data_IF_263886629570
#
_entry.id   IF_263886629570
#
_cell.length_a   1.000
_cell.length_b   1.000
_cell.length_c   1.000
_cell.angle_alpha   90.00
_cell.angle_beta   90.00
_cell.angle_gamma   90.00
#
_symmetry.space_group_name_H-M   'P 1'
#
loop_
_entity.id
_entity.type
_entity.pdbx_description
1 polymer ?
#
# COMPACT_ATOMS: atom_id res chain seq x y z
N UNK A 1 -27.41 3.73 -8.21
CA UNK A 1 -26.34 3.44 -7.44
C UNK A 1 -25.14 2.75 -8.18
N UNK A 2 -23.84 4.13 -8.00
CA UNK A 2 -22.71 3.54 -8.99
C UNK A 2 -21.99 2.14 -8.25
N UNK A 3 -21.80 0.89 -8.72
CA UNK A 3 -21.08 -0.15 -8.05
C UNK A 3 -19.44 0.31 -8.08
N UNK A 4 -18.72 0.86 -7.48
CA UNK A 4 -17.30 1.31 -7.48
C UNK A 4 -16.56 0.18 -7.92
N UNK A 5 -15.74 0.96 -9.20
CA UNK A 5 -15.29 -0.22 -10.29
C UNK A 5 -14.24 -0.85 -9.66
N UNK A 6 -14.55 -2.24 -9.68
CA UNK A 6 -13.46 -3.21 -8.99
C UNK A 6 -12.28 -3.12 -9.21
N UNK A 7 -11.09 -2.35 -8.37
CA UNK A 7 -10.35 -2.21 -9.19
C UNK A 7 -9.58 -3.29 -10.30
N UNK A 8 -9.23 -3.05 -11.16
CA UNK A 8 -8.38 -4.12 -12.18
C UNK A 8 -6.90 -4.17 -11.23
N UNK A 9 -6.67 -4.95 -11.11
CA UNK A 9 -5.59 -5.44 -10.04
C UNK A 9 -4.94 -5.85 -11.08
N UNK A 10 -3.54 -5.24 -11.95
CA UNK A 10 -2.63 -5.70 -12.82
C UNK A 10 -2.69 -7.73 -12.75
N UNK A 11 -2.76 -7.86 -14.09
CA UNK A 11 -3.05 -9.46 -14.27
C UNK A 11 -1.68 -10.03 -13.70
N UNK A 12 -2.45 -10.84 -12.87
CA UNK A 12 -1.02 -12.07 -11.37
C UNK A 12 -1.05 -11.23 -10.54
N UNK A 13 -1.51 -10.33 -9.85
CA UNK A 13 -1.55 -9.77 -8.16
C UNK A 13 -2.58 -10.52 -7.56
N UNK A 14 -2.41 -11.73 -6.85
CA UNK A 14 -3.48 -12.39 -5.97
C UNK A 14 -3.59 -10.91 -4.83
N UNK A 15 -5.09 -10.54 -4.85
CA UNK A 15 -4.77 -9.57 -3.97
C UNK A 15 -6.79 -10.24 -2.97
N UNK A 16 -6.56 -10.43 -1.53
CA UNK A 16 -7.70 -11.25 -0.72
C UNK A 16 -8.52 -9.64 -0.90
N UNK A 17 -9.91 -10.71 -1.49
CA UNK A 17 -10.91 -10.09 -1.57
C UNK A 17 -11.45 -9.19 0.02
N UNK A 18 -12.15 -8.35 -0.22
CA UNK A 18 -13.10 -7.98 1.54
C UNK A 18 -13.59 -9.15 1.86
N UNK A 19 -14.93 -9.66 1.16
CA UNK A 19 -15.64 -10.67 1.32
C UNK A 19 -14.81 -11.83 2.25
N UNK A 20 -13.39 -12.11 2.23
CA UNK A 20 -13.02 -12.69 2.87
C UNK A 20 -12.75 -12.69 4.50
N UNK A 21 -12.93 -11.57 4.38
CA UNK A 21 -12.65 -10.84 6.04
C UNK A 21 -14.51 -10.96 6.70
N UNK A 22 -15.08 -11.39 6.16
CA UNK A 22 -16.85 -11.33 6.59
C UNK A 22 -17.32 -12.52 6.34
N UNK A 23 -16.42 -13.77 5.87
CA UNK A 23 -16.16 -15.10 5.86
C UNK A 23 -16.05 -15.78 7.07
N UNK A 24 -16.87 -16.74 7.37
CA UNK A 24 -17.06 -17.81 8.59
C UNK A 24 -15.45 -18.02 8.81
N UNK A 25 -14.90 -18.47 7.75
CA UNK A 25 -13.28 -18.96 7.85
C UNK A 25 -12.52 -17.83 8.86
N UNK A 26 -12.48 -16.87 8.31
CA UNK A 26 -12.03 -15.96 9.11
C UNK A 26 -12.28 -15.35 10.17
N UNK A 27 -13.70 -14.98 10.27
CA UNK A 27 -14.44 -14.76 11.45
C UNK A 27 -14.13 -15.65 12.94
N UNK A 28 -14.37 -17.21 12.85
CA UNK A 28 -14.35 -17.72 13.50
C UNK A 28 -12.72 -18.07 13.70
N UNK A 29 -11.64 -17.95 12.95
CA UNK A 29 -10.31 -17.65 13.80
C UNK A 29 -9.90 -16.70 14.19
N UNK A 30 -10.61 -15.73 13.56
CA UNK A 30 -9.77 -14.34 14.53
C UNK A 30 -10.83 -14.24 16.29
N UNK A 31 -12.30 -14.84 16.46
CA UNK A 31 -12.94 -14.95 17.37
C UNK A 31 -11.80 -15.71 18.48
N UNK A 32 -11.48 -16.88 17.72
CA UNK A 32 -10.28 -18.38 18.29
C UNK A 32 -8.72 -17.21 18.85
N UNK A 33 -8.64 -16.36 18.04
CA UNK A 33 -7.28 -15.86 18.57
C UNK A 33 -7.42 -15.09 19.63
N UNK A 34 -8.86 -14.03 19.71
CA UNK A 34 -9.56 -12.78 20.27
C UNK A 34 -9.76 -13.90 21.99
N UNK A 35 -10.08 -14.65 22.09
CA UNK A 35 -10.58 -15.78 22.96
C UNK A 35 -8.86 -16.01 23.94
N UNK A 36 -7.96 -16.53 23.21
CA UNK A 36 -6.45 -16.75 23.30
C UNK A 36 -5.98 -15.47 24.07
N UNK A 37 -5.99 -14.45 22.73
CA UNK A 37 -5.74 -12.97 23.75
C UNK A 37 -6.18 -12.73 25.06
N UNK A 38 -7.60 -13.03 25.65
CA UNK A 38 -8.17 -12.29 26.63
C UNK A 38 -7.59 -13.66 27.67
N UNK A 39 -7.52 -15.04 27.17
CA UNK A 39 -7.16 -16.10 28.19
C UNK A 39 -5.81 -15.41 28.64
N UNK A 40 -4.62 -15.41 28.04
CA UNK A 40 -3.77 -15.05 28.43
C UNK A 40 -3.34 -13.67 28.75
N UNK A 41 -4.10 -12.66 28.66
CA UNK A 41 -4.52 -11.69 29.62
C UNK A 41 -4.49 -11.81 30.80
N UNK A 42 -5.90 -12.61 31.04
CA UNK A 42 -6.00 -13.44 32.28
C UNK A 42 -5.16 -14.10 33.38
N UNK A 43 -4.74 -15.03 32.55
CA UNK A 43 -3.81 -16.03 33.41
C UNK A 43 -2.19 -14.68 33.62
N UNK A 44 -1.81 -13.64 32.96
CA UNK A 44 -1.00 -13.26 33.48
C UNK A 44 -1.37 -11.98 34.73
N UNK A 45 -2.85 -11.50 34.30
CA UNK A 45 -3.34 -10.51 35.38
C UNK A 45 -3.48 -10.98 36.40
N UNK A 46 -3.72 -12.61 37.14
CA UNK A 46 -3.99 -12.95 38.06
C UNK A 46 -2.82 -13.61 38.83
N UNK A 47 -1.64 -13.32 38.26
CA UNK A 47 -0.18 -13.69 38.98
C UNK A 47 0.50 -11.97 39.31
N UNK A 48 -0.11 -10.55 38.35
CA UNK A 48 0.56 -9.71 38.88
C UNK A 48 -0.50 -8.80 38.19
N UNK A 49 -1.51 -8.13 39.60
CA UNK A 49 -2.42 -7.17 39.40
C UNK A 49 -2.04 -5.68 38.98
N UNK A 50 -0.99 -5.09 39.69
CA UNK A 50 -0.94 -3.83 39.95
C UNK A 50 -0.80 -3.19 38.67
N UNK A 51 -0.42 -3.88 37.26
CA UNK A 51 -0.44 -3.04 35.75
C UNK A 51 -1.00 -3.30 34.92
N UNK A 52 -2.44 -3.71 34.63
CA UNK A 52 -3.19 -4.10 33.65
C UNK A 52 -2.98 -3.89 32.32
N UNK A 53 -2.46 -2.33 31.93
CA UNK A 53 -2.47 -1.72 30.76
C UNK A 53 -0.41 -2.28 30.55
N UNK A 54 -0.17 -2.49 30.97
CA UNK A 54 1.39 -2.78 30.65
C UNK A 54 1.37 -4.26 30.35
N UNK A 55 1.05 -5.18 31.17
CA UNK A 55 1.08 -6.44 30.96
C UNK A 55 -0.29 -7.01 29.48
N UNK A 56 -1.23 -6.25 29.25
CA UNK A 56 -1.68 -6.16 28.14
C UNK A 56 -1.48 -5.68 26.96
N UNK A 57 -0.34 -4.92 26.85
CA UNK A 57 0.29 -4.37 25.94
C UNK A 57 1.46 -5.32 25.66
N UNK A 58 2.19 -5.99 26.46
CA UNK A 58 2.98 -6.70 26.40
C UNK A 58 2.35 -8.03 25.87
N UNK A 59 1.38 -8.41 26.30
CA UNK A 59 1.05 -9.74 25.85
C UNK A 59 0.65 -9.04 24.28
N UNK A 60 -0.17 -8.29 23.61
CA UNK A 60 -0.72 -7.83 22.77
C UNK A 60 0.56 -7.45 21.68
N UNK A 61 1.61 -7.28 22.02
CA UNK A 61 2.89 -7.30 20.95
C UNK A 61 3.37 -8.68 20.88
N UNK A 62 3.33 -9.04 21.97
CA UNK A 62 3.90 -10.71 21.58
C UNK A 62 3.50 -11.33 20.60
N UNK A 63 2.04 -11.27 20.91
CA UNK A 63 1.08 -12.07 20.26
C UNK A 63 1.36 -11.46 18.90
N UNK A 64 2.09 -10.47 17.99
CA UNK A 64 2.23 -9.57 16.87
C UNK A 64 0.57 -8.79 16.80
N UNK A 65 -0.52 -8.65 17.55
CA UNK A 65 -1.62 -7.87 16.94
C UNK A 65 -1.00 -6.65 16.48
N UNK A 66 0.26 -6.02 16.96
CA UNK A 66 0.31 -4.57 16.60
C UNK A 66 0.60 -4.59 15.12
N UNK A 67 0.91 -5.73 14.40
CA UNK A 67 1.42 -5.96 13.46
C UNK A 67 0.09 -6.07 12.42
N UNK A 68 -1.14 -6.47 13.39
CA UNK A 68 -1.83 -6.84 12.36
C UNK A 68 -2.69 -5.74 10.75
N UNK A 69 -2.94 -5.05 11.47
CA UNK A 69 -2.98 -3.71 9.70
C UNK A 69 -1.83 -3.76 9.21
N UNK A 70 -1.02 -4.20 8.83
CA UNK A 70 -0.41 -4.05 8.29
C UNK A 70 -0.63 -5.24 6.91
N UNK A 71 -0.77 -6.15 7.81
CA UNK A 71 -1.18 -7.72 6.63
C UNK A 71 -1.97 -7.35 5.57
N UNK A 72 -3.01 -5.96 5.95
CA UNK A 72 -3.62 -5.61 4.72
C UNK A 72 -3.10 -4.42 3.85
N UNK A 73 -2.43 -4.83 2.50
CA UNK A 73 -2.17 -3.27 2.03
C UNK A 73 -3.12 -2.48 1.19
N UNK A 74 -4.60 -3.12 0.42
CA UNK A 74 -5.32 -2.93 0.10
C UNK A 74 -6.45 -1.65 1.08
N UNK A 75 -6.31 -0.25 0.32
CA UNK A 75 -7.28 0.24 1.25
C UNK A 75 -8.71 0.14 2.00
N UNK A 76 -9.68 -0.49 0.65
CA UNK A 76 -10.53 -0.98 0.53
C UNK A 76 -10.64 -2.26 1.86
N UNK A 77 -10.23 -3.07 0.92
CA UNK A 77 -9.92 -4.91 1.63
C UNK A 77 -9.66 -4.20 3.68
N UNK A 78 -8.55 -3.40 3.96
CA UNK A 78 -7.90 -2.99 5.05
C UNK A 78 -8.86 -2.52 5.95
N UNK A 79 -10.12 -1.50 5.39
CA UNK A 79 -11.03 -1.11 6.41
C UNK A 79 -12.21 -2.45 6.68
N UNK A 80 -12.73 -2.99 5.70
CA UNK A 80 -13.27 -4.05 5.95
C UNK A 80 -12.74 -4.86 6.78
N UNK A 81 -11.26 -5.13 7.08
CA UNK A 81 -10.03 -5.69 8.20
C UNK A 81 -10.55 -5.54 9.27
N UNK A 82 -10.36 -4.27 9.11
CA UNK A 82 -10.70 -3.19 10.89
C UNK A 82 -11.68 -3.06 11.48
N UNK A 83 -12.94 -3.06 10.43
CA UNK A 83 -14.28 -3.10 11.03
C UNK A 83 -15.01 -4.03 11.29
N UNK A 84 -14.40 -5.26 10.78
CA UNK A 84 -14.77 -6.74 10.83
C UNK A 84 -14.43 -6.83 12.60
N UNK A 85 -12.49 -6.84 12.05
CA UNK A 85 -11.80 -7.27 13.75
C UNK A 85 -12.59 -6.35 15.03
N UNK A 86 -13.03 -4.93 15.03
CA UNK A 86 -13.40 -4.00 15.66
C UNK A 86 -14.59 -4.86 16.38
N UNK A 87 -15.61 -4.75 15.58
CA UNK A 87 -17.03 -5.84 15.63
C UNK A 87 -16.89 -7.21 16.37
N UNK A 88 -15.62 -7.65 16.17
CA UNK A 88 -15.79 -8.79 17.20
C UNK A 88 -15.12 -8.70 18.33
N UNK A 89 -14.43 -7.83 18.72
CA UNK A 89 -13.82 -7.40 19.94
C UNK A 89 -15.36 -6.94 21.05
N UNK A 90 -16.47 -5.94 20.24
CA UNK A 90 -17.20 -5.59 20.45
C UNK A 90 -18.58 -6.69 20.73
N UNK A 91 -18.41 -7.68 20.37
CA UNK A 91 -18.96 -9.01 20.02
C UNK A 91 -18.94 -9.42 21.63
N UNK A 92 -17.74 -9.60 22.11
CA UNK A 92 -17.28 -10.28 23.02
C UNK A 92 -17.54 -9.57 24.41
N UNK A 93 -17.17 -8.13 24.45
CA UNK A 93 -17.95 -6.96 25.33
C UNK A 93 -19.26 -6.92 25.39
N UNK A 94 -19.80 -7.13 24.23
CA UNK A 94 -21.76 -7.21 24.62
C UNK A 94 -22.16 -8.71 24.83
N UNK A 95 -21.23 -9.62 24.85
CA UNK A 95 -21.51 -11.02 25.47
C UNK A 95 -21.05 -11.06 27.12
N UNK A 96 -20.24 -9.79 27.36
CA UNK A 96 -19.39 -10.10 28.81
C UNK A 96 -20.79 -9.18 29.59
N UNK A 97 -21.21 -8.46 28.88
CA UNK A 97 -22.40 -7.60 29.28
C UNK A 97 -24.17 -8.00 29.27
N UNK A 98 -24.19 -9.19 28.66
CA UNK A 98 -25.16 -9.94 28.83
C UNK A 98 -25.30 -11.64 29.61
N UNK A 99 -23.68 -11.32 29.83
CA UNK A 99 -23.43 -12.54 30.71
C UNK A 99 -24.40 -12.82 32.32
N UNK A 100 -25.09 -11.95 32.79
CA UNK A 100 -26.02 -12.02 34.11
C UNK A 100 -27.51 -12.79 33.60
N UNK A 101 -27.82 -12.58 32.11
CA UNK A 101 -28.70 -12.36 31.85
C UNK A 101 -28.79 -14.19 31.33
N UNK A 102 -27.58 -14.78 30.74
CA UNK A 102 -27.63 -16.28 30.85
C UNK A 102 -27.37 -17.11 32.04
N UNK A 103 -27.05 -16.38 33.21
CA UNK A 103 -26.77 -17.23 34.31
C UNK A 103 -28.27 -17.29 35.46
N UNK A 104 -29.10 -18.55 34.12
CA UNK A 104 -30.32 -18.87 34.50
C UNK A 104 -30.44 -20.33 35.01
N UNK A 105 -29.06 -21.08 35.44
CA UNK A 105 -29.24 -22.25 36.21
C UNK A 105 -29.38 -21.85 37.81
N UNK A 106 -30.08 -22.98 38.31
CA UNK A 106 -30.53 -22.90 39.39
C UNK A 106 -29.13 -22.73 40.53
N UNK A 107 -28.20 -23.27 40.80
CA UNK A 107 -27.08 -23.24 41.03
C UNK A 107 -25.84 -21.42 41.06
N UNK A 108 -26.51 -20.61 40.11
CA UNK A 108 -25.71 -19.20 39.43
C UNK A 108 -26.60 -18.41 39.42
N UNK A 109 -27.94 -18.68 39.48
CA UNK A 109 -29.22 -17.56 40.02
C UNK A 109 -28.02 -16.73 41.38
N UNK A 110 -27.85 -17.47 42.49
CA UNK A 110 -27.79 -15.95 43.56
C UNK A 110 -26.30 -15.48 43.08
N UNK A 111 -25.39 -15.62 42.19
CA UNK A 111 -24.08 -14.94 41.78
C UNK A 111 -24.97 -13.90 40.26
N UNK A 112 -25.72 -14.31 40.21
CA UNK A 112 -26.08 -13.12 39.31
C UNK A 112 -26.45 -11.77 39.51
N UNK A 113 -26.32 -11.14 40.79
CA UNK A 113 -26.62 -9.81 41.05
C UNK A 113 -25.67 -9.32 41.43
N UNK A 114 -24.17 -9.91 41.91
CA UNK A 114 -23.21 -10.05 41.70
C UNK A 114 -22.44 -9.67 40.92
N UNK A 115 -22.66 -10.64 39.88
CA UNK A 115 -22.26 -10.15 38.37
C UNK A 115 -22.40 -8.84 37.83
N UNK A 116 -23.57 -8.69 37.91
CA UNK A 116 -24.23 -7.24 37.41
C UNK A 116 -23.99 -6.39 38.36
N UNK A 117 -23.41 -6.32 39.19
CA UNK A 117 -23.10 -5.39 40.46
C UNK A 117 -21.56 -4.79 40.01
N UNK A 118 -20.70 -5.94 39.56
CA UNK A 118 -19.30 -5.68 38.91
C UNK A 118 -18.72 -5.23 37.58
N UNK A 119 -19.96 -5.99 36.52
CA UNK A 119 -20.12 -5.46 35.65
C UNK A 119 -20.85 -3.61 35.38
N UNK A 120 -21.74 -3.25 36.10
CA UNK A 120 -22.14 -2.00 36.11
C UNK A 120 -20.80 -1.13 37.01
N UNK A 121 -20.38 -1.40 37.92
CA UNK A 121 -18.91 -1.08 38.06
C UNK A 121 -17.82 -0.35 37.21
N UNK A 122 -17.45 -1.68 36.47
CA UNK A 122 -16.17 -1.64 35.38
C UNK A 122 -16.75 -0.51 33.78
N UNK A 123 -18.72 -0.79 33.94
CA UNK A 123 -18.96 0.31 32.95
C UNK A 123 -19.08 2.14 33.04
N UNK A 124 -19.36 1.94 34.23
CA UNK A 124 -19.74 3.11 35.46
C UNK A 124 -17.91 3.92 35.61
N UNK A 125 -17.33 3.24 35.79
CA UNK A 125 -15.80 3.48 36.04
C UNK A 125 -14.45 3.79 34.81
N UNK A 126 -14.99 3.26 33.86
CA UNK A 126 -15.19 3.69 32.50
C UNK A 126 -13.74 2.73 32.14
N UNK A 127 -13.35 1.55 32.69
CA UNK A 127 -12.75 0.74 32.87
C UNK A 127 -11.81 0.23 31.51
N UNK A 128 -13.35 0.09 30.27
CA UNK A 128 -13.19 -0.38 29.23
C UNK A 128 -13.37 0.99 28.45
N UNK A 129 -12.00 1.26 27.28
CA UNK A 129 -12.32 2.24 26.78
C UNK A 129 -13.18 1.57 25.29
N UNK A 130 -14.52 1.79 25.67
CA UNK A 130 -15.41 1.35 24.29
C UNK A 130 -15.45 2.20 23.50
N UNK A 131 -14.91 1.77 22.05
CA UNK A 131 -15.28 2.31 21.10
C UNK A 131 -16.68 2.51 20.78
N UNK A 132 -17.62 3.20 20.15
CA UNK A 132 -19.21 3.34 19.85
C UNK A 132 -20.01 2.54 19.40
N UNK A 133 -21.03 1.93 19.80
CA UNK A 133 -21.71 1.11 19.58
C UNK A 133 -21.70 1.05 18.57
N UNK A 134 -21.49 -0.15 17.81
CA UNK A 134 -21.24 -0.46 16.49
C UNK A 134 -23.23 -0.52 15.68
N UNK A 135 -23.69 -0.06 15.72
CA UNK A 135 -25.23 0.46 15.59
C UNK A 135 -25.01 1.61 15.44
N UNK A 136 -24.50 2.83 15.59
CA UNK A 136 -24.16 4.40 15.36
C UNK A 136 -22.89 4.14 14.32
N UNK A 137 -22.62 3.55 13.49
CA UNK A 137 -21.66 3.03 12.56
C UNK A 137 -21.05 4.13 12.01
N UNK A 138 -19.76 3.98 11.75
CA UNK A 138 -19.30 5.85 11.23
C UNK A 138 -19.77 6.20 9.65
N UNK A 139 -20.42 4.93 9.30
CA UNK A 139 -20.58 4.84 7.70
C UNK A 139 -22.17 4.69 7.97
N UNK A 140 -22.97 5.38 7.90
CA UNK A 140 -24.43 5.65 6.98
C UNK A 140 -24.67 5.98 5.74
N UNK A 141 -24.90 5.50 5.07
CA UNK A 141 -25.92 3.58 4.95
C UNK A 141 -25.06 2.97 4.85
N UNK A 142 -25.29 1.68 5.35
CA UNK A 142 -24.78 0.34 5.67
C UNK A 142 -25.69 -0.60 4.11
N UNK A 143 -26.00 -0.33 3.73
CA UNK A 143 -27.36 -0.82 2.43
C UNK A 143 -26.54 -0.37 1.24
N UNK A 144 -25.69 -0.82 0.68
CA UNK A 144 -24.62 -0.58 -0.64
C UNK A 144 -25.43 -2.08 -1.20
N UNK A 145 -25.97 -1.60 -2.57
CA UNK A 145 -26.62 -2.82 -3.12
C UNK A 145 -25.29 -3.72 -3.69
N UNK A 146 -25.37 -5.30 -3.31
CA UNK A 146 -24.40 -5.89 -3.53
C UNK A 146 -23.97 -5.98 -4.97
N UNK A 147 -24.82 -5.71 -5.55
CA UNK A 147 -24.47 -5.96 -6.95
C UNK A 147 -25.43 -4.72 -8.32
N UNK A 148 -24.20 -3.80 -8.82
CA UNK A 148 -25.08 -2.59 -9.85
C UNK A 148 -24.58 -3.68 -10.65
N UNK A 149 -25.23 -4.24 -11.97
CA UNK A 149 -25.55 -4.45 -12.85
C UNK A 149 -24.92 -3.24 -14.33
N UNK A 150 -24.20 -3.44 -14.38
CA UNK A 150 -23.01 -2.61 -15.52
C UNK A 150 -23.77 -3.39 -16.62
N UNK A 151 -24.74 -3.14 -17.47
CA UNK A 151 -24.60 -3.52 -18.38
C UNK A 151 -24.01 -3.65 -19.25
N UNK A 152 -23.24 -4.50 -20.23
CA UNK A 152 -22.17 -4.77 -21.20
C UNK A 152 -22.62 -3.92 -21.93
N UNK A 153 -21.99 -2.38 -22.38
CA UNK A 153 -22.41 -2.20 -23.34
C UNK A 153 -22.65 -0.50 -22.54
N UNK A 154 -22.88 -0.29 -21.59
CA UNK A 154 -23.03 0.89 -21.30
C UNK A 154 -21.85 1.76 -20.26
N UNK A 155 -21.04 2.42 -21.32
CA UNK A 155 -20.02 3.27 -20.71
C UNK A 155 -20.99 4.34 -20.82
N UNK A 156 -20.88 4.74 -19.38
CA UNK A 156 -21.20 6.20 -18.91
C UNK A 156 -20.48 7.34 -19.22
N UNK A 157 -20.58 7.43 -21.04
CA UNK A 157 -19.62 8.77 -20.56
C UNK A 157 -20.21 9.84 -19.92
N UNK A 158 -19.73 10.28 -18.75
CA UNK A 158 -19.94 11.56 -17.84
C UNK A 158 -19.64 13.04 -19.29
N UNK A 159 -20.44 12.68 -20.06
CA UNK A 159 -20.18 14.23 -20.46
C UNK A 159 -20.20 15.42 -19.60
N UNK A 160 -18.74 15.70 -18.54
CA UNK A 160 -17.83 16.74 -18.21
C UNK A 160 -16.44 16.16 -17.79
N UNK A 161 -15.95 16.76 -18.53
CA UNK A 161 -14.47 17.22 -18.36
C UNK A 161 -13.56 15.92 -17.88
N UNK A 162 -14.09 14.64 -18.25
CA UNK A 162 -13.07 13.92 -17.62
C UNK A 162 -11.41 13.71 -18.26
N UNK A 163 -10.85 14.63 -17.53
CA UNK A 163 -9.21 14.40 -18.02
C UNK A 163 -8.91 12.67 -18.06
N UNK A 164 -8.81 12.67 -19.60
CA UNK A 164 -8.33 11.23 -19.14
C UNK A 164 -7.22 10.26 -18.29
N UNK A 165 -8.47 9.30 -17.31
CA UNK A 165 -7.84 8.46 -16.39
C UNK A 165 -6.29 8.05 -16.84
N UNK A 166 -5.13 8.20 -16.53
CA UNK A 166 -3.77 8.09 -16.89
C UNK A 166 -3.81 6.38 -16.82
N UNK A 167 -4.25 5.62 -17.59
CA UNK A 167 -4.23 4.30 -17.90
C UNK A 167 -2.44 4.34 -18.35
N UNK A 168 -1.85 2.62 -18.15
CA UNK A 168 -0.53 2.45 -18.48
C UNK A 168 -0.34 3.41 -19.78
N UNK A 169 0.86 4.17 -19.22
CA UNK A 169 1.07 5.41 -20.73
C UNK A 169 1.31 4.25 -22.30
N UNK A 170 1.06 4.41 -22.74
CA UNK A 170 1.09 3.79 -24.15
C UNK A 170 2.18 3.74 -24.38
N UNK A 171 2.99 3.09 -25.18
CA UNK A 171 4.71 3.08 -25.88
C UNK A 171 4.82 3.86 -26.48
N UNK A 172 3.79 4.41 -27.61
CA UNK A 172 4.44 6.11 -28.27
C UNK A 172 4.04 7.05 -27.05
N UNK A 173 3.06 7.05 -25.57
CA UNK A 173 2.68 8.26 -24.84
C UNK A 173 4.82 8.06 -23.57
N UNK A 174 5.04 7.50 -23.78
CA UNK A 174 6.41 6.94 -22.98
C UNK A 174 7.33 7.22 -23.78
N UNK A 175 7.21 7.23 -25.13
CA UNK A 175 8.11 7.82 -26.21
C UNK A 175 8.24 9.13 -26.15
N UNK A 176 6.80 9.90 -26.08
CA UNK A 176 6.60 11.27 -26.24
C UNK A 176 7.22 11.98 -24.81
N UNK A 177 6.86 11.53 -23.88
CA UNK A 177 7.44 11.58 -22.16
C UNK A 177 9.06 11.86 -22.48
N UNK A 178 9.37 10.90 -22.77
CA UNK A 178 11.12 10.80 -23.18
C UNK A 178 11.60 11.85 -24.18
N UNK A 179 10.81 12.22 -24.90
CA UNK A 179 11.33 13.38 -26.30
C UNK A 179 11.23 14.74 -25.22
N UNK A 180 9.93 14.66 -24.34
CA UNK A 180 9.58 16.19 -23.99
C UNK A 180 10.62 16.50 -22.56
N UNK A 181 11.25 15.13 -22.04
CA UNK A 181 12.45 15.19 -20.65
C UNK A 181 13.66 16.00 -21.70
N UNK A 182 13.89 15.27 -22.58
CA UNK A 182 15.27 15.80 -23.27
C UNK A 182 15.47 16.85 -23.58
N UNK A 183 13.98 17.57 -24.55
CA UNK A 183 14.13 18.93 -24.40
C UNK A 183 14.08 20.06 -23.38
N UNK A 184 13.04 19.25 -22.13
CA UNK A 184 13.69 19.91 -20.89
C UNK A 184 14.86 19.92 -20.67
N UNK A 185 15.73 18.99 -20.58
CA UNK A 185 17.11 19.02 -20.26
C UNK A 185 17.85 20.13 -20.93
N UNK A 186 17.52 20.19 -22.48
CA UNK A 186 18.58 20.54 -23.05
C UNK A 186 18.39 22.23 -22.74
N UNK A 187 17.27 22.62 -22.48
CA UNK A 187 16.39 24.24 -22.10
C UNK A 187 17.69 24.46 -21.05
N UNK A 188 16.77 23.89 -19.64
CA UNK A 188 18.31 23.85 -18.53
C UNK A 188 19.31 23.86 -18.40
N UNK A 189 20.04 22.85 -19.65
CA UNK A 189 21.83 23.30 -19.44
C UNK A 189 21.90 24.62 -20.22
N UNK A 190 20.74 24.93 -21.32
CA UNK A 190 20.98 26.60 -21.57
C UNK A 190 21.14 27.58 -21.41
N UNK A 191 19.86 27.47 -19.99
CA UNK A 191 19.90 28.55 -19.09
C UNK A 191 21.42 28.60 -17.91
N UNK A 192 21.40 26.95 -17.71
CA UNK A 192 22.62 27.29 -16.50
C UNK A 192 24.10 27.88 -17.20
N UNK A 193 23.88 27.56 -18.68
CA UNK A 193 25.66 28.00 -19.09
C UNK A 193 25.40 29.42 -19.23
N UNK A 194 24.34 30.34 -18.99
CA UNK A 194 25.02 31.74 -19.25
C UNK A 194 24.72 32.20 -17.39
N UNK A 195 23.69 31.29 -16.71
CA UNK A 195 23.78 31.93 -15.07
C UNK A 195 24.68 32.38 -14.17
N UNK A 196 25.98 30.82 -14.20
CA UNK A 196 26.47 30.34 -12.92
C UNK A 196 27.56 30.37 -13.43
N UNK A 197 28.65 31.84 -13.28
CA UNK A 197 30.02 31.87 -12.92
C UNK A 197 30.72 30.49 -12.32
N UNK A 198 30.50 30.22 -11.47
CA UNK A 198 30.68 28.95 -10.31
C UNK A 198 30.59 27.25 -10.74
N UNK A 199 29.68 27.05 -12.00
CA UNK A 199 29.41 25.80 -12.14
C UNK A 199 30.84 25.58 -13.56
N UNK A 200 31.68 24.73 -13.15
CA UNK A 200 32.61 24.49 -13.83
C UNK A 200 32.69 23.65 -14.78
N UNK A 201 31.50 23.67 -15.46
CA UNK A 201 31.19 23.05 -16.97
C UNK A 201 31.88 23.40 -18.02
N UNK A 202 33.33 22.67 -18.51
CA UNK A 202 34.08 23.22 -19.66
C UNK A 202 33.12 23.02 -20.69
N UNK A 203 33.78 23.90 -21.76
CA UNK A 203 33.40 24.05 -23.05
C UNK A 203 33.28 22.72 -23.64
N UNK A 204 34.34 21.62 -23.38
CA UNK A 204 34.98 20.48 -23.95
C UNK A 204 33.74 19.72 -23.29
N UNK A 205 32.93 19.30 -22.10
CA UNK A 205 32.29 18.50 -21.39
C UNK A 205 30.99 18.75 -22.33
N UNK A 206 30.42 19.93 -22.60
CA UNK A 206 29.33 20.39 -23.34
C UNK A 206 29.05 19.57 -25.00
N UNK A 207 30.29 20.20 -25.87
CA UNK A 207 30.56 19.32 -27.24
C UNK A 207 30.12 18.06 -26.50
N UNK A 208 31.03 17.15 -25.78
CA UNK A 208 31.06 15.87 -25.81
C UNK A 208 29.64 15.15 -25.45
N UNK A 209 28.79 15.69 -24.94
CA UNK A 209 27.77 15.31 -24.34
C UNK A 209 26.46 15.86 -25.96
N UNK A 210 26.98 16.92 -26.65
CA UNK A 210 25.86 17.12 -27.85
C UNK A 210 26.36 16.64 -28.51
N UNK A 211 27.55 15.85 -28.73
CA UNK A 211 27.93 14.19 -29.97
C UNK A 211 26.98 13.10 -29.32
N UNK A 212 27.47 12.77 -28.13
CA UNK A 212 26.57 11.63 -27.76
C UNK A 212 25.26 11.81 -27.85
N UNK A 213 24.19 12.70 -27.55
CA UNK A 213 22.78 12.96 -27.55
C UNK A 213 22.61 12.75 -29.08
N UNK A 214 23.14 13.63 -30.34
CA UNK A 214 23.42 13.23 -31.70
C UNK A 214 23.51 11.61 -32.59
N UNK A 215 24.64 10.98 -31.61
CA UNK A 215 24.31 10.00 -31.59
C UNK A 215 23.50 8.87 -31.44
N UNK A 216 23.15 9.17 -30.03
CA UNK A 216 22.00 8.36 -29.73
C UNK A 216 20.36 8.83 -29.90
N UNK A 217 20.26 9.93 -30.43
CA UNK A 217 19.08 10.18 -31.55
C UNK A 217 19.46 9.33 -32.78
N UNK A 218 20.40 9.36 -33.27
CA UNK A 218 21.02 8.96 -34.89
C UNK A 218 20.76 7.63 -34.79
N UNK A 219 21.32 6.55 -34.05
CA UNK A 219 21.05 5.11 -33.74
C UNK A 219 19.56 4.40 -33.41
N UNK A 220 18.96 5.69 -32.82
CA UNK A 220 17.46 5.69 -32.60
C UNK A 220 16.72 5.75 -33.90
N UNK A 221 17.12 6.73 -35.09
CA UNK A 221 16.55 6.78 -36.16
C UNK A 221 16.76 5.87 -37.19
N UNK A 222 18.20 5.71 -37.39
CA UNK A 222 18.67 4.37 -38.47
C UNK A 222 18.25 3.46 -37.74
N UNK A 223 18.44 2.71 -37.27
CA UNK A 223 18.21 1.06 -37.01
C UNK A 223 16.67 0.50 -36.63
N UNK A 224 15.78 1.26 -36.24
CA UNK A 224 14.93 0.40 -35.87
C UNK A 224 13.25 1.55 -36.29
N UNK A 225 13.09 2.63 -36.90
CA UNK A 225 11.77 3.12 -37.13
C UNK A 225 10.90 3.31 -36.11
N UNK A 226 9.62 3.56 -36.31
CA UNK A 226 8.97 3.54 -34.92
C UNK A 226 8.21 2.84 -34.03
N UNK A 227 9.24 1.35 -34.34
CA UNK A 227 9.01 0.35 -33.85
C UNK A 227 9.90 -0.54 -32.92
N UNK A 228 11.44 0.10 -32.69
CA UNK A 228 12.38 -0.53 -32.06
C UNK A 228 12.83 0.44 -31.27
N UNK A 229 12.61 1.03 -30.42
CA UNK A 229 12.61 2.21 -29.25
C UNK A 229 12.76 1.46 -27.66
N UNK A 230 12.54 -0.07 -27.96
CA UNK A 230 12.96 -0.76 -26.65
C UNK A 230 14.97 -0.82 -26.74
N UNK A 231 15.17 -2.20 -28.08
CA UNK A 231 16.54 -2.39 -27.86
C UNK A 231 17.62 -0.99 -27.87
N UNK A 232 17.25 -0.12 -28.32
CA UNK A 232 18.22 1.20 -28.54
C UNK A 232 17.75 1.99 -26.97
N UNK A 233 16.94 2.15 -26.07
CA UNK A 233 17.15 2.44 -24.35
C UNK A 233 17.75 1.19 -23.67
N UNK A 234 17.70 0.30 -23.87
CA UNK A 234 18.91 -0.97 -23.23
C UNK A 234 20.33 -0.52 -23.15
N UNK A 235 20.37 -0.11 -24.74
CA UNK A 235 21.87 0.33 -25.39
C UNK A 235 22.57 1.46 -25.04
N UNK A 236 21.51 2.67 -24.55
CA UNK A 236 21.64 4.09 -24.19
C UNK A 236 21.89 3.88 -22.18
N UNK A 237 20.83 2.95 -21.96
CA UNK A 237 21.27 2.70 -20.82
C UNK A 237 22.63 2.09 -20.13
N UNK A 238 23.12 0.73 -20.79
CA UNK A 238 24.44 0.56 -20.34
C UNK A 238 25.42 1.60 -20.87
N UNK A 239 25.38 2.23 -21.91
CA UNK A 239 26.32 3.33 -22.06
C UNK A 239 26.43 4.23 -20.94
N UNK A 240 25.32 4.57 -20.35
CA UNK A 240 25.69 5.58 -19.24
C UNK A 240 25.81 4.79 -18.15
N UNK A 241 25.33 4.02 -18.15
CA UNK A 241 26.25 3.12 -16.62
C UNK A 241 27.43 2.93 -16.73
N UNK A 242 28.46 2.37 -17.75
CA UNK A 242 29.68 2.27 -17.96
C UNK A 242 30.33 3.82 -17.67
N UNK A 243 29.72 4.77 -17.98
CA UNK A 243 30.60 6.54 -17.91
C UNK A 243 29.83 6.49 -16.40
N UNK A 244 28.92 6.36 -15.91
CA UNK A 244 29.05 6.53 -14.26
C UNK A 244 29.76 5.63 -13.59
N UNK A 245 30.12 4.42 -14.01
CA UNK A 245 31.13 3.59 -13.34
C UNK A 245 32.72 3.81 -13.67
N UNK A 246 32.86 4.91 -14.50
CA UNK A 246 34.05 5.21 -14.95
C UNK A 246 34.30 6.57 -14.58
N UNK A 247 32.91 7.11 -14.30
CA UNK A 247 33.46 8.64 -13.33
C UNK A 247 33.32 8.37 -11.95
N UNK A 248 33.22 7.40 -11.06
CA UNK A 248 33.27 7.14 -9.96
C UNK A 248 34.47 6.43 -9.50
N UNK A 249 35.02 5.38 -10.76
CA UNK A 249 36.63 4.80 -10.61
C UNK A 249 37.55 6.12 -10.33
N UNK A 250 37.28 7.54 -11.47
CA UNK A 250 38.08 8.59 -11.64
C UNK A 250 38.11 9.29 -10.08
N UNK A 251 36.81 9.02 -9.35
CA UNK A 251 36.67 9.99 -8.27
C UNK A 251 37.58 9.47 -6.98
N UNK A 252 37.83 7.96 -7.09
CA UNK A 252 38.06 7.60 -5.87
C UNK A 252 37.67 6.72 -4.81
N UNK A 253 36.41 6.49 -5.80
CA UNK A 253 35.56 5.03 -5.21
C UNK A 253 35.09 5.19 -3.57
N UNK A 254 35.16 6.21 -2.75
CA UNK A 254 34.79 6.33 -1.83
C UNK A 254 33.54 7.18 -1.88
N UNK A 255 32.83 7.90 -2.23
CA UNK A 255 31.84 9.17 -2.35
C UNK A 255 30.70 8.78 -3.36
N UNK A 256 29.62 7.34 -2.59
CA UNK A 256 28.27 7.35 -3.02
C UNK A 256 27.99 6.72 -3.84
N UNK A 257 28.64 5.22 -3.90
CA UNK A 257 28.00 4.14 -4.88
C UNK A 257 26.61 3.66 -5.08
N UNK A 258 25.43 4.67 -4.43
CA UNK A 258 24.33 4.49 -4.33
C UNK A 258 23.74 4.65 -5.92
N UNK A 259 24.47 6.04 -6.39
CA UNK A 259 23.83 6.31 -7.66
C UNK A 259 23.79 5.08 -8.82
N UNK A 260 25.24 4.70 -8.90
CA UNK A 260 25.53 3.90 -9.68
C UNK A 260 24.73 2.28 -9.23
N UNK A 261 24.44 1.79 -8.48
CA UNK A 261 23.46 0.71 -8.02
C UNK A 261 21.86 0.63 -8.42
N UNK A 262 21.34 2.30 -8.19
CA UNK A 262 20.04 2.18 -8.49
C UNK A 262 19.97 2.31 -9.85
N UNK A 263 20.89 2.87 -10.96
CA UNK A 263 20.90 2.90 -12.15
C UNK A 263 20.86 1.30 -12.83
N UNK A 264 22.07 0.76 -12.01
CA UNK A 264 22.07 -0.89 -12.63
C UNK A 264 21.02 -1.93 -12.45
N UNK A 265 20.38 -1.56 -10.94
CA UNK A 265 19.23 -1.79 -10.72
C UNK A 265 17.59 -1.51 -11.78
N UNK A 266 17.29 -0.31 -12.02
CA UNK A 266 16.54 0.38 -13.34
C UNK A 266 16.94 -0.40 -14.82
N UNK A 267 18.30 -0.82 -15.30
CA UNK A 267 18.26 -1.15 -15.93
C UNK A 267 18.20 -2.69 -16.03
N UNK A 268 18.21 -3.57 -15.05
CA UNK A 268 18.04 -4.74 -14.76
C UNK A 268 16.49 -4.90 -14.77
N UNK A 269 15.61 -4.12 -13.98
CA UNK A 269 14.35 -4.02 -13.98
C UNK A 269 13.70 -3.87 -14.92
N UNK A 270 14.06 -3.15 -16.28
CA UNK A 270 13.80 -2.99 -17.60
C UNK A 270 13.91 -3.73 -18.35
N UNK A 271 14.90 -4.25 -18.48
CA UNK A 271 15.36 -5.59 -19.22
C UNK A 271 14.62 -6.91 -18.66
N UNK A 272 14.60 -7.24 -16.96
CA UNK A 272 13.45 -7.80 -17.06
C UNK A 272 11.60 -7.60 -17.28
N UNK A 273 11.08 -6.71 -17.35
CA UNK A 273 10.08 -6.24 -17.63
C UNK A 273 10.13 -6.33 -19.64
N UNK A 274 11.26 -6.03 -20.21
CA UNK A 274 11.08 -6.71 -21.73
C UNK A 274 10.69 -8.03 -21.75
N UNK A 275 11.50 -9.21 -21.24
CA UNK A 275 11.58 -10.75 -21.80
C UNK A 275 9.69 -10.85 -21.49
N UNK A 276 9.10 -10.23 -20.89
CA UNK A 276 7.62 -10.95 -20.45
C UNK A 276 7.07 -10.15 -20.62
N UNK A 277 7.30 -9.56 -22.31
CA UNK A 277 6.60 -8.69 -23.39
C UNK A 277 6.62 -9.26 -24.92
N UNK A 278 7.71 -10.54 -24.75
CA UNK A 278 7.73 -11.61 -25.59
C UNK A 278 7.31 -12.71 -25.96
N UNK A 279 6.67 -13.34 -24.48
CA UNK A 279 5.88 -14.19 -24.38
C UNK A 279 4.45 -14.17 -24.30
#
# INVERSE_FOLDING_TARGET
MSVAPTSSTPRGEVAVQPNYFTSSIYVKALRDDISTLVLNFYEAYSKNTATPFKSFKSIWTSMGWHWLHFKVFDHRTRKTFLDVTLRLFLDHYSNLMSLPETMTSQHLLPLQPHVQFILRRLRTGAVFFLLPRSEDGPMNPRSLPREIYAPEGTSYALELGSQKRKGRPTKKEKGKKARHALEGLDVWLSKNATEDEDTDVTPVQLAEYQRFKSYAMEVLKEEYGDSGLLTAADDIGRAVLMRMKDADAAMGGEGNSSGVQILEKAVEDFKRTLLVVEE
#
